data_IF_707021999220
#
_entry.id   IF_707021999220
#
_cell.length_a   1.000
_cell.length_b   1.000
_cell.length_c   1.000
_cell.angle_alpha   90.00
_cell.angle_beta   90.00
_cell.angle_gamma   90.00
#
_symmetry.space_group_name_H-M   'P 1'
#
loop_
_entity.id
_entity.type
_entity.pdbx_description
1 polymer ?
#
# COMPACT_ATOMS: atom_id res chain seq x y z
N UNK A 1 -70.05 12.81 -8.43
CA UNK A 1 -70.14 11.99 -7.04
C UNK A 1 -69.58 10.39 -8.10
N UNK A 2 -68.08 10.00 -7.73
CA UNK A 2 -67.57 10.10 -6.46
C UNK A 2 -65.99 9.88 -7.08
N UNK A 3 -65.10 10.28 -6.39
CA UNK A 3 -63.67 10.09 -6.31
C UNK A 3 -63.62 8.48 -6.08
N UNK A 4 -62.84 7.39 -6.46
CA UNK A 4 -61.96 6.97 -5.73
C UNK A 4 -60.78 6.25 -6.91
N UNK A 5 -59.47 6.42 -6.04
CA UNK A 5 -58.14 6.02 -6.50
C UNK A 5 -57.95 5.10 -6.16
N UNK A 6 -56.51 4.36 -6.88
CA UNK A 6 -55.59 3.53 -6.16
C UNK A 6 -54.45 3.74 -6.61
N UNK A 7 -53.45 4.36 -6.51
CA UNK A 7 -52.33 4.36 -6.35
C UNK A 7 -51.22 3.33 -6.29
N UNK A 8 -51.19 2.07 -6.93
CA UNK A 8 -50.00 1.09 -7.16
C UNK A 8 -48.29 1.07 -7.55
N UNK A 9 -48.29 2.32 -6.80
CA UNK A 9 -46.18 2.39 -6.61
C UNK A 9 -45.98 1.44 -6.14
N UNK A 10 -45.66 0.51 -7.11
CA UNK A 10 -44.33 -0.29 -6.01
C UNK A 10 -43.43 0.27 -5.39
N UNK A 11 -43.47 -0.24 -4.53
CA UNK A 11 -42.91 0.39 -3.64
C UNK A 11 -40.95 -0.36 -3.72
N UNK A 12 -40.18 0.57 -4.45
CA UNK A 12 -38.83 0.49 -4.70
C UNK A 12 -38.23 -0.32 -3.47
N UNK A 13 -37.36 -1.37 -3.55
CA UNK A 13 -36.57 -2.01 -2.81
C UNK A 13 -35.42 -1.36 -2.18
N UNK A 14 -35.93 -0.70 -1.36
CA UNK A 14 -35.05 0.37 -0.32
C UNK A 14 -35.02 -0.27 0.49
N UNK A 15 -33.46 -1.34 0.06
CA UNK A 15 -32.37 -1.94 1.53
C UNK A 15 -31.77 -0.75 1.58
N UNK A 16 -31.60 0.49 2.11
CA UNK A 16 -31.11 1.15 2.68
C UNK A 16 -29.99 0.42 3.53
N UNK A 17 -29.06 -0.14 3.43
CA UNK A 17 -28.44 -0.94 3.86
C UNK A 17 -27.69 0.18 5.07
N UNK A 18 -28.33 -0.43 6.41
CA UNK A 18 -27.90 0.09 7.63
C UNK A 18 -26.80 -0.27 8.13
N UNK A 19 -25.70 0.18 7.41
CA UNK A 19 -24.62 -0.71 7.75
C UNK A 19 -23.73 0.65 9.04
N UNK A 20 -24.12 0.29 10.05
CA UNK A 20 -23.34 1.19 11.41
C UNK A 20 -22.05 1.82 10.79
N UNK A 21 -21.77 3.33 10.69
CA UNK A 21 -20.42 3.48 10.30
C UNK A 21 -19.08 2.95 11.09
N UNK A 22 -18.59 2.50 10.55
CA UNK A 22 -17.34 1.82 10.96
C UNK A 22 -16.59 2.69 11.70
N UNK A 23 -15.95 3.19 13.01
CA UNK A 23 -15.19 3.82 13.23
C UNK A 23 -13.48 3.97 13.18
N UNK A 24 -13.11 5.02 12.75
CA UNK A 24 -11.78 5.20 12.77
C UNK A 24 -11.00 4.75 13.40
N UNK A 25 -11.15 4.59 14.63
CA UNK A 25 -10.60 3.91 15.87
C UNK A 25 -10.95 2.61 15.49
N UNK A 26 -11.89 1.79 15.26
CA UNK A 26 -11.82 0.67 14.74
C UNK A 26 -11.26 0.09 13.65
N UNK A 27 -11.01 0.60 12.51
CA UNK A 27 -10.49 0.51 11.75
C UNK A 27 -8.96 0.74 11.63
N UNK A 28 -8.55 1.82 12.64
CA UNK A 28 -7.01 1.71 13.32
C UNK A 28 -6.52 0.24 13.97
N UNK A 29 -7.85 0.35 15.00
CA UNK A 29 -6.99 -1.41 15.75
C UNK A 29 -7.56 -2.01 14.72
N UNK A 30 -8.02 -2.34 13.65
CA UNK A 30 -8.19 -3.74 12.51
C UNK A 30 -7.30 -3.47 12.11
N UNK A 31 -6.14 -2.40 11.40
CA UNK A 31 -4.87 -2.46 10.69
C UNK A 31 -3.61 -2.56 11.96
N UNK A 32 -3.87 -2.54 13.09
CA UNK A 32 -2.87 -3.15 14.30
C UNK A 32 -3.04 -4.51 14.29
N UNK A 33 -3.99 -5.15 13.67
CA UNK A 33 -4.23 -6.74 13.43
C UNK A 33 -3.15 -7.53 12.14
N UNK A 34 -3.99 -6.97 11.47
CA UNK A 34 -3.56 -7.24 9.59
C UNK A 34 -3.32 -6.44 8.78
N UNK A 35 -2.76 -5.49 9.26
CA UNK A 35 -2.24 -4.28 8.09
C UNK A 35 -0.58 -4.84 8.27
N UNK A 36 -0.41 -4.22 6.82
CA UNK A 36 1.04 -4.57 6.34
C UNK A 36 1.55 -2.82 5.84
N UNK A 37 2.22 -2.21 6.23
CA UNK A 37 2.92 -1.14 5.15
C UNK A 37 4.32 -1.55 4.69
N UNK A 38 4.28 -1.86 3.57
CA UNK A 38 5.54 -2.64 3.12
C UNK A 38 5.68 -1.71 2.19
N UNK A 39 7.52 -1.76 2.26
CA UNK A 39 8.59 -0.86 1.79
C UNK A 39 9.91 -2.21 1.33
N UNK A 40 9.69 -2.23 -0.27
CA UNK A 40 10.05 -3.88 -0.84
C UNK A 40 11.03 -3.02 -2.12
N UNK A 41 11.71 -3.49 -2.36
CA UNK A 41 12.79 -2.98 -4.19
C UNK A 41 12.67 -4.50 -4.74
N UNK A 42 12.38 -3.81 -6.15
CA UNK A 42 12.47 -5.00 -7.08
C UNK A 42 13.48 -4.80 -8.28
N UNK A 43 14.34 -5.82 -9.06
CA UNK A 43 14.86 -5.90 -9.99
C UNK A 43 14.38 -5.18 -11.33
N UNK A 44 14.99 -4.04 -12.02
CA UNK A 44 14.39 -3.66 -12.63
C UNK A 44 15.74 -2.53 -13.62
N UNK A 45 15.92 -3.43 -14.63
CA UNK A 45 17.37 -2.87 -15.73
C UNK A 45 17.28 -1.87 -16.51
N UNK A 46 16.14 -1.66 -16.70
CA UNK A 46 15.59 0.14 -17.27
C UNK A 46 15.78 1.24 -16.37
N UNK A 47 16.17 1.14 -14.77
CA UNK A 47 16.24 2.39 -14.02
C UNK A 47 17.47 2.42 -13.92
N UNK A 48 17.69 3.56 -14.09
CA UNK A 48 19.64 4.16 -13.41
C UNK A 48 20.19 3.22 -12.47
N UNK A 49 19.87 3.03 -11.27
CA UNK A 49 20.12 2.44 -10.02
C UNK A 49 19.44 1.01 -9.90
N UNK A 50 19.22 0.18 -11.29
CA UNK A 50 19.05 -1.25 -11.40
C UNK A 50 17.83 -2.00 -10.85
N UNK A 51 17.16 -0.80 -9.68
CA UNK A 51 16.63 -1.08 -8.82
C UNK A 51 14.86 -0.13 -8.66
N UNK A 52 13.67 -1.00 -8.61
CA UNK A 52 12.65 -0.17 -8.08
C UNK A 52 12.11 -0.24 -7.10
N UNK A 53 11.83 1.09 -6.23
CA UNK A 53 11.11 0.74 -4.56
C UNK A 53 9.84 0.68 -4.73
N UNK A 54 9.39 -0.44 -4.13
CA UNK A 54 7.74 -0.86 -4.03
C UNK A 54 7.08 -0.76 -2.63
N UNK A 55 6.19 0.33 -2.90
CA UNK A 55 5.09 1.11 -1.62
C UNK A 55 4.17 0.32 -1.43
N UNK A 56 3.41 0.16 -0.78
CA UNK A 56 2.30 -0.38 -0.63
C UNK A 56 2.02 -0.82 0.59
N UNK A 57 0.42 -0.40 0.88
CA UNK A 57 -0.23 -0.83 1.49
C UNK A 57 -1.07 -2.24 1.65
N UNK A 58 -1.28 -3.23 2.18
CA UNK A 58 -2.21 -4.56 2.44
C UNK A 58 -3.08 -4.62 3.49
N UNK A 59 -3.99 -4.88 3.77
CA UNK A 59 -4.84 -5.27 4.48
C UNK A 59 -5.66 -6.62 4.34
N UNK A 60 -5.36 -7.40 4.84
CA UNK A 60 -5.92 -8.96 4.31
C UNK A 60 -7.00 -9.71 5.09
N UNK A 61 -7.85 -10.17 4.87
CA UNK A 61 -8.86 -11.15 5.78
C UNK A 61 -9.27 -11.85 4.49
N UNK A 62 -10.59 -13.02 6.17
CA UNK A 62 -11.29 -13.93 4.95
C UNK A 62 -12.13 -13.58 4.52
N UNK A 63 -13.00 -14.59 3.54
CA UNK A 63 -14.40 -14.04 2.41
C UNK A 63 -14.88 -13.38 3.73
N UNK A 64 -15.51 -13.90 4.67
CA UNK A 64 -16.52 -13.61 6.12
C UNK A 64 -16.08 -11.80 6.44
N UNK A 65 -15.62 -11.36 6.57
CA UNK A 65 -14.53 -10.17 7.28
C UNK A 65 -14.40 -9.20 6.16
N UNK A 66 -14.45 -9.68 4.52
CA UNK A 66 -14.54 -8.75 2.87
C UNK A 66 -15.19 -7.64 3.38
N UNK A 67 -15.88 -7.38 4.45
CA UNK A 67 -16.71 -6.29 4.14
C UNK A 67 -15.64 -5.16 4.98
N UNK A 68 -15.09 -5.21 5.98
CA UNK A 68 -14.21 -4.56 6.45
C UNK A 68 -13.36 -3.69 5.79
N UNK A 69 -12.65 -4.72 4.90
CA UNK A 69 -11.69 -4.05 4.03
C UNK A 69 -12.72 -2.99 3.04
N UNK A 70 -13.77 -3.88 2.24
CA UNK A 70 -14.49 -2.46 1.05
C UNK A 70 -14.83 -1.37 2.16
N UNK A 71 -14.67 -1.09 3.61
CA UNK A 71 -15.14 -0.05 4.26
C UNK A 71 -13.74 0.57 4.18
N UNK A 72 -12.48 0.34 4.55
CA UNK A 72 -11.39 1.04 4.47
C UNK A 72 -11.05 1.58 3.57
N UNK A 73 -11.60 0.49 2.60
CA UNK A 73 -11.35 1.52 0.93
C UNK A 73 -12.24 2.65 0.30
N UNK A 74 -13.58 2.40 0.75
CA UNK A 74 -14.19 3.57 0.95
C UNK A 74 -14.03 4.58 1.58
N UNK A 75 -13.79 4.50 2.76
CA UNK A 75 -13.43 5.00 4.22
C UNK A 75 -12.33 6.23 3.18
N UNK A 76 -11.45 6.07 2.67
CA UNK A 76 -9.88 6.72 2.50
C UNK A 76 -10.56 6.95 0.34
N UNK A 77 -11.18 6.23 0.11
CA UNK A 77 -11.98 6.48 -1.20
C UNK A 77 -10.53 6.38 -2.53
N UNK A 78 -9.78 4.86 -1.98
CA UNK A 78 -8.71 4.61 -2.52
C UNK A 78 -8.65 2.97 -2.52
N UNK A 79 -7.49 2.80 -3.74
CA UNK A 79 -7.21 1.24 -3.48
C UNK A 79 -7.92 0.43 -3.97
N UNK A 80 -8.05 -1.10 -4.04
CA UNK A 80 -8.75 -2.22 -4.83
C UNK A 80 -8.91 -3.03 -4.14
N UNK A 81 -9.53 -4.27 -4.47
CA UNK A 81 -9.70 -5.21 -3.34
C UNK A 81 -9.48 -6.47 -4.40
N UNK A 82 -8.80 -7.35 -4.17
CA UNK A 82 -8.95 -8.69 -5.12
C UNK A 82 -8.73 -10.46 -3.88
N UNK A 83 -8.79 -11.09 -4.70
CA UNK A 83 -8.26 -11.99 -4.37
C UNK A 83 -6.59 -12.04 -4.03
N UNK A 84 -6.09 -12.78 -2.59
CA UNK A 84 -4.81 -13.07 -2.47
C UNK A 84 -4.16 -14.02 -3.30
N UNK A 85 -4.59 -14.91 -3.34
CA UNK A 85 -4.11 -15.85 -4.11
C UNK A 85 -5.56 -16.18 -5.36
N UNK A 86 -5.02 -15.79 -6.51
CA UNK A 86 -6.68 -16.25 -7.64
C UNK A 86 -6.06 -17.60 -7.99
N UNK A 87 -6.82 -18.18 -7.96
CA UNK A 87 -7.22 -19.61 -8.40
C UNK A 87 -7.06 -20.48 -7.30
N UNK A 88 -6.95 -20.31 -6.04
CA UNK A 88 -6.32 -21.05 -5.08
C UNK A 88 -7.77 -21.66 -4.62
N UNK A 89 -7.53 -22.93 -4.62
CA UNK A 89 -8.71 -23.53 -4.09
C UNK A 89 -8.53 -23.87 -2.23
N UNK A 90 -7.90 -23.53 -1.97
CA UNK A 90 -8.02 -23.55 -0.37
C UNK A 90 -7.65 -22.06 0.05
N UNK A 91 -7.21 -21.08 -0.21
CA UNK A 91 -6.98 -19.92 0.19
C UNK A 91 -8.17 -19.10 -0.42
N UNK A 92 -9.03 -18.59 -0.04
CA UNK A 92 -9.99 -17.02 -0.72
C UNK A 92 -9.84 -16.01 0.30
N UNK A 93 -8.62 -15.80 0.87
CA UNK A 93 -8.39 -14.44 1.19
C UNK A 93 -8.40 -13.94 0.87
N UNK A 94 -9.52 -12.31 0.87
CA UNK A 94 -9.21 -11.12 0.17
C UNK A 94 -8.17 -10.46 0.60
N UNK A 95 -7.59 -9.46 -0.18
CA UNK A 95 -6.56 -8.49 -0.07
C UNK A 95 -7.03 -7.02 -0.35
N UNK A 96 -7.12 -5.91 0.47
CA UNK A 96 -6.70 -4.29 0.13
C UNK A 96 -5.58 -4.11 -0.23
N UNK A 97 -5.47 -3.31 -1.42
CA UNK A 97 -3.92 -3.15 -1.91
C UNK A 97 -4.08 -1.63 -2.15
N UNK A 98 -3.50 -0.72 -1.66
CA UNK A 98 -3.40 0.80 -1.67
C UNK A 98 -1.45 0.91 -2.43
N UNK A 99 -1.40 1.25 -3.94
CA UNK A 99 -0.21 1.13 -4.40
C UNK A 99 0.18 2.27 -4.93
N UNK A 100 -1.15 3.04 -5.18
CA UNK A 100 -1.11 4.84 -5.96
C UNK A 100 -0.42 5.41 -5.12
N UNK A 101 0.87 6.79 -5.79
CA UNK A 101 1.66 6.78 -4.69
C UNK A 101 0.63 8.50 -4.25
N UNK A 102 -0.11 8.86 -4.71
CA UNK A 102 -0.74 9.91 -4.90
C UNK A 102 -1.66 9.74 -3.02
N UNK A 103 -2.78 8.30 -3.76
CA UNK A 103 -3.45 7.72 -2.79
C UNK A 103 -2.72 7.65 -1.17
N UNK A 104 -1.36 6.58 -1.23
CA UNK A 104 -0.43 6.67 0.03
C UNK A 104 -0.22 7.89 0.71
N UNK A 105 0.44 8.82 -0.13
CA UNK A 105 0.74 10.11 0.83
C UNK A 105 -0.76 11.31 1.16
N UNK A 106 -1.37 10.79 0.18
CA UNK A 106 -2.46 11.87 0.80
C UNK A 106 -3.88 11.33 1.70
N UNK A 107 -3.97 9.93 1.71
CA UNK A 107 -5.04 9.83 1.93
C UNK A 107 -4.36 9.00 3.52
N UNK A 108 -3.79 7.68 2.59
CA UNK A 108 -3.27 6.90 3.95
C UNK A 108 -2.25 7.38 5.03
N UNK A 109 -1.49 8.67 4.61
CA UNK A 109 -0.18 8.99 5.50
C UNK A 109 -1.00 9.64 6.34
N UNK A 110 -2.13 10.30 6.19
CA UNK A 110 -2.95 11.50 6.89
C UNK A 110 -4.01 10.59 7.49
N UNK A 111 -4.37 9.62 7.19
CA UNK A 111 -5.17 8.86 8.03
C UNK A 111 -4.47 8.34 9.56
N UNK A 112 -3.35 7.72 9.24
CA UNK A 112 -2.68 7.38 10.60
C UNK A 112 -2.15 8.24 11.38
N UNK A 113 -1.26 9.62 10.89
CA UNK A 113 -1.05 10.95 11.47
C UNK A 113 -2.22 11.32 12.61
N UNK A 114 -3.96 11.21 12.26
CA UNK A 114 -4.72 11.16 13.13
C UNK A 114 -5.19 10.03 13.95
N UNK A 115 -5.51 8.86 13.78
CA UNK A 115 -5.48 7.81 14.55
C UNK A 115 -4.19 6.77 14.29
N UNK A 116 -3.45 7.30 15.38
CA UNK A 116 -2.26 7.03 15.74
C UNK A 116 -1.91 5.31 16.39
N UNK A 117 -1.72 4.53 15.16
CA UNK A 117 -0.86 3.11 16.03
C UNK A 117 0.00 3.32 16.86
N UNK A 118 -0.66 2.20 18.09
CA UNK A 118 -0.21 2.10 19.37
C UNK A 118 1.16 0.62 19.34
N UNK A 119 0.70 0.04 17.86
CA UNK A 119 2.10 -1.17 18.17
C UNK A 119 3.32 -1.07 17.45
N UNK A 120 4.53 -2.21 17.24
CA UNK A 120 5.39 -2.17 16.92
C UNK A 120 5.32 -1.46 14.77
N UNK A 121 3.78 -1.71 14.71
CA UNK A 121 3.40 -1.59 13.02
C UNK A 121 3.65 0.21 12.89
N UNK A 122 3.33 1.10 13.93
CA UNK A 122 4.03 2.30 13.96
C UNK A 122 5.27 2.75 13.33
N UNK A 123 6.21 1.97 13.59
CA UNK A 123 7.50 1.79 13.54
C UNK A 123 7.50 1.37 11.70
N UNK A 124 7.15 0.75 11.45
CA UNK A 124 6.46 0.19 10.00
C UNK A 124 5.79 1.38 9.05
N UNK A 125 4.40 2.12 9.50
CA UNK A 125 3.87 3.33 9.30
C UNK A 125 5.40 4.38 9.42
N UNK A 126 6.11 4.52 10.21
CA UNK A 126 7.14 5.72 10.29
C UNK A 126 7.96 5.37 9.03
N UNK A 127 8.59 4.42 8.76
CA UNK A 127 9.77 3.75 7.74
C UNK A 127 9.08 3.85 6.56
N UNK A 128 7.80 4.19 6.37
CA UNK A 128 6.86 3.58 5.11
C UNK A 128 6.74 5.48 4.76
N UNK A 129 6.20 6.20 5.93
CA UNK A 129 5.94 7.77 5.88
C UNK A 129 7.20 8.61 4.99
N UNK A 130 8.44 7.63 5.79
CA UNK A 130 9.92 9.02 5.51
C UNK A 130 9.89 7.98 4.10
N UNK A 131 9.71 6.94 3.80
CA UNK A 131 9.91 6.80 2.22
C UNK A 131 9.34 7.54 0.97
N UNK A 132 7.92 7.15 1.32
CA UNK A 132 7.27 7.85 0.57
C UNK A 132 7.78 9.58 0.81
N UNK A 133 7.97 9.95 1.49
CA UNK A 133 8.46 11.32 1.69
C UNK A 133 10.04 12.13 0.61
N UNK A 134 10.66 11.04 0.41
CA UNK A 134 12.25 11.11 -0.23
C UNK A 134 11.51 10.43 -1.61
N UNK A 135 10.72 9.40 -1.98
CA UNK A 135 10.15 9.55 -3.34
C UNK A 135 9.07 10.53 -4.04
N UNK A 136 8.98 11.13 -2.71
CA UNK A 136 7.86 12.63 -3.00
C UNK A 136 8.94 13.74 -3.81
N UNK A 137 9.93 13.50 -3.20
CA UNK A 137 10.96 14.67 -3.29
C UNK A 137 11.96 14.60 -4.38
N UNK A 138 11.40 13.28 -5.50
CA UNK A 138 12.75 12.90 -6.14
C UNK A 138 13.85 12.68 -5.15
N UNK A 139 14.75 12.39 -4.34
CA UNK A 139 15.50 12.32 -3.91
C UNK A 139 16.20 10.88 -3.90
N UNK A 140 14.81 9.91 -4.58
CA UNK A 140 15.12 8.05 -4.60
C UNK A 140 15.94 8.28 -5.79
N UNK A 141 16.15 9.14 -6.82
CA UNK A 141 16.70 8.95 -7.73
C UNK A 141 18.17 9.03 -7.88
N UNK A 142 18.92 9.56 -6.75
CA UNK A 142 20.50 9.48 -6.91
C UNK A 142 20.72 8.46 -5.90
N UNK A 143 21.85 8.37 -5.62
CA UNK A 143 22.73 7.14 -4.87
C UNK A 143 22.69 7.70 -3.15
N UNK A 144 22.36 8.57 -2.96
CA UNK A 144 22.35 9.00 -1.51
C UNK A 144 21.11 8.84 -1.25
N UNK A 145 19.73 9.42 -2.15
CA UNK A 145 18.64 9.22 -1.23
C UNK A 145 18.00 8.08 -1.50
N UNK A 146 18.55 6.96 -2.58
CA UNK A 146 18.28 5.54 -2.56
C UNK A 146 18.74 4.90 -1.15
N UNK A 147 20.16 5.12 -1.16
CA UNK A 147 20.68 4.49 0.18
C UNK A 147 20.04 4.78 1.38
N UNK A 148 19.92 6.14 1.61
CA UNK A 148 18.63 6.73 2.73
C UNK A 148 17.54 5.53 3.04
N UNK A 149 16.83 5.83 1.60
CA UNK A 149 15.80 4.28 1.79
C UNK A 149 16.19 3.08 2.50
N UNK A 150 17.44 2.72 1.58
CA UNK A 150 17.74 0.86 1.91
C UNK A 150 18.29 1.25 3.46
N UNK A 151 18.52 1.90 4.11
CA UNK A 151 19.06 2.00 5.54
C UNK A 151 17.84 1.83 6.29
N UNK A 152 16.59 2.96 6.03
CA UNK A 152 15.46 2.94 6.57
C UNK A 152 14.59 1.08 6.86
N UNK A 153 14.59 0.86 5.66
CA UNK A 153 14.63 -0.75 5.20
C UNK A 153 14.75 -1.35 6.08
N UNK A 154 15.81 -1.64 6.84
CA UNK A 154 16.90 -2.65 7.13
C UNK A 154 17.76 -1.82 8.76
N UNK A 155 17.07 -0.81 8.90
CA UNK A 155 17.03 -0.14 10.16
C UNK A 155 16.34 -1.24 11.22
N UNK A 156 15.11 -1.82 11.35
CA UNK A 156 14.60 -2.60 12.03
C UNK A 156 15.75 -4.13 12.04
N UNK A 157 15.41 -4.42 13.44
CA UNK A 157 15.87 -5.46 13.71
C UNK A 157 15.35 -6.70 13.93
N UNK A 158 14.15 -6.83 13.48
CA UNK A 158 12.88 -8.06 12.99
C UNK A 158 13.43 -8.64 12.18
N UNK A 159 13.49 -9.86 12.13
CA UNK A 159 13.57 -10.97 10.89
C UNK A 159 12.10 -10.59 10.05
N UNK A 160 12.51 -10.36 9.32
CA UNK A 160 11.78 -10.37 7.72
C UNK A 160 12.44 -11.28 6.58
N UNK A 161 11.60 -11.74 5.82
CA UNK A 161 11.89 -12.53 4.75
C UNK A 161 11.95 -11.38 3.26
N UNK A 162 12.88 -11.05 3.58
CA UNK A 162 13.10 -9.68 2.44
C UNK A 162 14.19 -10.82 1.63
N UNK A 163 13.65 -10.67 0.21
CA UNK A 163 13.98 -11.48 -0.72
C UNK A 163 15.70 -10.85 -1.15
N UNK A 164 16.33 -9.67 -0.75
CA UNK A 164 17.35 -9.42 -0.90
C UNK A 164 18.14 -8.71 0.24
N UNK A 165 19.15 -8.89 0.26
CA UNK A 165 20.20 -8.54 1.82
C UNK A 165 20.56 -6.67 1.31
N UNK A 166 20.78 -6.02 2.37
CA UNK A 166 21.02 -4.77 2.32
C UNK A 166 22.20 -4.71 1.32
N UNK A 167 23.19 -5.49 1.45
CA UNK A 167 24.79 -5.70 0.53
C UNK A 167 24.26 -5.52 -0.99
N UNK A 168 23.63 -6.76 -1.56
CA UNK A 168 23.05 -7.02 -2.67
C UNK A 168 22.17 -5.76 -3.51
N UNK A 169 20.96 -5.24 -2.61
CA UNK A 169 21.15 -3.81 -2.81
C UNK A 169 22.11 -2.81 -3.17
N UNK A 170 22.73 -2.32 -2.03
CA UNK A 170 23.14 -1.33 -2.39
C UNK A 170 24.95 -1.62 -3.52
N UNK A 171 25.24 -3.05 -3.47
CA UNK A 171 26.55 -3.42 -4.46
C UNK A 171 26.20 -2.87 -5.82
N UNK A 172 24.97 -3.24 -6.27
CA UNK A 172 24.41 -4.12 -7.73
C UNK A 172 23.55 -2.46 -8.20
N UNK A 173 23.65 -1.34 -7.03
CA UNK A 173 23.63 0.11 -7.41
C UNK A 173 24.65 0.89 -8.27
N UNK A 174 26.07 0.22 -7.54
CA UNK A 174 27.21 0.79 -7.84
C UNK A 174 27.83 0.10 -8.97
N UNK A 175 27.78 -1.45 -9.02
CA UNK A 175 28.36 -1.71 -10.34
C UNK A 175 27.49 -1.49 -11.95
N UNK A 176 26.54 -1.26 -11.86
CA UNK A 176 25.85 -0.48 -12.92
C UNK A 176 26.14 0.60 -13.37
N UNK A 177 26.73 1.75 -12.77
CA UNK A 177 27.58 2.54 -13.02
C UNK A 177 28.81 2.86 -13.44
N UNK A 178 29.52 1.32 -13.11
CA UNK A 178 30.99 1.10 -13.72
C UNK A 178 31.01 0.57 -14.76
N UNK A 179 30.30 0.69 -15.70
CA UNK A 179 29.92 0.43 -17.39
C UNK A 179 30.17 1.70 -18.41
N UNK A 180 31.47 2.29 -18.80
CA UNK A 180 31.49 3.47 -19.41
C UNK A 180 30.34 3.64 -20.57
N UNK A 181 29.97 4.64 -20.81
CA UNK A 181 29.47 5.34 -21.96
C UNK A 181 30.57 5.02 -23.04
N UNK A 182 30.58 3.58 -23.81
CA UNK A 182 31.07 3.99 -25.07
C UNK A 182 30.16 4.70 -26.27
N UNK A 183 31.36 5.51 -26.12
CA UNK A 183 30.34 6.82 -27.15
C UNK A 183 31.22 6.20 -28.33
N UNK A 184 30.57 5.48 -29.22
CA UNK A 184 31.34 5.29 -30.44
C UNK A 184 31.05 6.32 -31.42
N UNK A 185 32.18 7.24 -31.18
CA UNK A 185 32.65 8.31 -32.22
C UNK A 185 32.61 7.97 -33.63
N UNK A 186 31.60 8.71 -34.30
CA UNK A 186 31.27 8.44 -35.87
C UNK A 186 32.76 8.02 -36.86
N UNK A 187 32.65 8.27 -37.68
CA UNK A 187 33.20 7.82 -39.09
C UNK A 187 34.52 7.06 -39.50
#
# INVERSE_FOLDING_TARGET
MYNRSENGMSADNQQVSNMRSISNEYLTGFVEGEGCFYVGFSRRKDLPLGWQIITEFHLSQNPGGKNILKAFSEKLSCGYLKLNHPGSQKDKTWVLIIKNRQDLIQKLIPFFGKYRLQTTKYEDYQIFKKTLKIIAQNQHLSKEGFRKIVDLVFSTQRETNKRYTKENILRSSETIRRKPTLRRAKI
#
